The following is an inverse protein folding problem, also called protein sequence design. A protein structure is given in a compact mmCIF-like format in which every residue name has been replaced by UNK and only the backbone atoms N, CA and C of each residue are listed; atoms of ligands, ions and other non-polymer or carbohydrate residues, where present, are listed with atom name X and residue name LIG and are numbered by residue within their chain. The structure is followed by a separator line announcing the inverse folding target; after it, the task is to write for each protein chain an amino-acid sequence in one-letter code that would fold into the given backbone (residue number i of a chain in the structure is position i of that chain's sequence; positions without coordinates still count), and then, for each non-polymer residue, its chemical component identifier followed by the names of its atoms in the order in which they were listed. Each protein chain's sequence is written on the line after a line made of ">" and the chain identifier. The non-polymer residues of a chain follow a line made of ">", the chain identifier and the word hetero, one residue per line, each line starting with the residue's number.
data_IF_604431536556
#
_entry.id   IF_604431536556
#
_cell.length_a   1.000
_cell.length_b   1.000
_cell.length_c   1.000
_cell.angle_alpha   90.00
_cell.angle_beta   90.00
_cell.angle_gamma   90.00
#
_symmetry.space_group_name_H-M   'P 1'
#
loop_
_entity.id
_entity.type
_entity.pdbx_description
1 polymer ?
#
# COMPACT_ATOMS: atom_id res chain seq x y z
N UNK A 1 -19.00 -0.17 -15.30
CA UNK A 1 -19.03 -0.67 -13.50
C UNK A 1 -19.07 0.94 -12.69
N UNK A 2 -19.78 0.92 -11.73
CA UNK A 2 -19.74 2.12 -10.78
C UNK A 2 -18.50 2.57 -10.19
N UNK A 3 -17.72 3.04 -10.55
CA UNK A 3 -16.31 3.42 -10.04
C UNK A 3 -17.02 4.21 -8.65
N UNK A 4 -15.76 4.53 -7.56
CA UNK A 4 -15.77 4.78 -6.13
C UNK A 4 -16.22 6.78 -6.79
N UNK A 5 -16.98 7.54 -6.12
CA UNK A 5 -16.59 8.96 -6.08
C UNK A 5 -15.63 9.39 -5.76
N UNK A 6 -15.30 11.00 -6.39
CA UNK A 6 -14.39 11.41 -5.45
C UNK A 6 -14.44 11.86 -3.67
N UNK A 7 -15.93 12.35 -3.40
CA UNK A 7 -16.27 12.69 -2.21
C UNK A 7 -16.05 11.52 -1.23
N UNK A 8 -15.95 10.19 -2.02
CA UNK A 8 -15.67 8.82 -1.13
C UNK A 8 -14.13 8.68 -0.99
N UNK A 9 -13.48 9.40 -1.42
CA UNK A 9 -11.78 9.84 -1.13
C UNK A 9 -11.11 11.07 -0.40
N UNK A 10 -12.13 11.81 -0.01
CA UNK A 10 -11.52 13.09 0.93
C UNK A 10 -10.61 12.74 1.86
N UNK A 11 -10.48 11.35 2.53
CA UNK A 11 -9.90 11.56 4.01
C UNK A 11 -8.39 10.70 3.69
N UNK A 12 -8.28 11.00 1.96
CA UNK A 12 -6.95 9.87 1.53
C UNK A 12 -5.92 11.17 0.99
N UNK A 13 -5.05 11.03 1.65
CA UNK A 13 -4.28 11.89 0.99
C UNK A 13 -2.90 11.67 0.52
N UNK A 14 -2.84 10.59 0.70
CA UNK A 14 -1.09 10.02 0.08
C UNK A 14 -1.18 9.04 -1.42
N UNK A 15 -2.83 8.50 -1.90
CA UNK A 15 -2.93 8.36 -3.05
C UNK A 15 -3.23 8.99 -4.33
N UNK A 16 -2.37 8.77 -5.20
CA UNK A 16 -2.51 9.66 -6.20
C UNK A 16 -1.34 10.88 -6.08
N UNK A 17 -1.02 11.48 -4.54
CA UNK A 17 0.04 12.24 -4.36
C UNK A 17 1.06 12.71 -5.44
N UNK A 18 1.22 13.66 -5.53
CA UNK A 18 2.87 14.12 -6.51
C UNK A 18 4.53 14.20 -5.51
N UNK A 19 4.06 14.64 -4.15
CA UNK A 19 5.05 14.70 -3.75
C UNK A 19 5.56 13.67 -2.35
N UNK A 20 5.12 12.65 -2.76
CA UNK A 20 5.33 11.32 -1.80
C UNK A 20 6.90 11.31 -1.73
N UNK A 21 6.94 11.33 0.13
CA UNK A 21 8.54 11.48 0.10
C UNK A 21 8.51 9.36 0.38
N UNK A 22 9.64 9.44 -0.18
CA UNK A 22 10.20 7.69 -0.21
C UNK A 22 11.27 7.74 1.46
N UNK A 23 10.38 7.05 2.84
CA UNK A 23 11.63 6.68 4.14
C UNK A 23 11.97 5.10 2.93
N UNK A 24 13.32 5.22 3.61
CA UNK A 24 14.28 3.69 3.59
C UNK A 24 14.18 2.85 4.69
N UNK A 25 13.96 3.87 6.12
CA UNK A 25 13.23 3.04 7.42
C UNK A 25 11.97 2.77 7.35
N UNK A 26 11.81 1.76 8.29
CA UNK A 26 10.45 1.32 8.75
C UNK A 26 9.36 2.29 8.99
N UNK A 27 8.11 2.35 8.07
CA UNK A 27 7.28 3.94 8.12
C UNK A 27 6.02 3.04 7.73
N UNK A 28 4.92 2.12 8.87
CA UNK A 28 3.91 1.77 9.01
C UNK A 28 3.20 3.27 8.51
N UNK A 29 2.63 4.52 9.07
CA UNK A 29 1.95 5.36 9.18
C UNK A 29 2.09 5.78 7.10
N UNK A 30 2.64 5.34 6.63
CA UNK A 30 2.08 5.72 4.92
C UNK A 30 0.98 5.16 4.60
N UNK A 31 0.39 4.19 5.21
CA UNK A 31 -0.16 2.95 5.15
C UNK A 31 -2.21 3.35 5.27
N UNK A 32 -2.67 3.60 3.79
CA UNK A 32 -3.90 4.52 4.07
C UNK A 32 -5.23 3.58 3.67
N UNK A 33 -6.19 3.30 4.75
CA UNK A 33 -6.97 2.98 4.42
C UNK A 33 -8.40 3.59 3.93
N UNK A 34 -9.24 2.81 3.22
CA UNK A 34 -10.34 3.22 2.48
C UNK A 34 -11.91 2.44 3.08
N UNK A 35 -12.81 3.15 2.92
CA UNK A 35 -14.10 2.10 2.99
C UNK A 35 -14.36 0.88 1.92
N UNK A 36 -15.11 0.42 2.73
CA UNK A 36 -15.56 -1.46 1.50
C UNK A 36 -16.73 -0.76 0.78
N UNK A 37 -16.83 -0.44 -0.10
CA UNK A 37 -17.85 -0.95 -1.19
C UNK A 37 -18.99 -2.04 -1.24
N UNK A 38 -17.90 -3.13 -1.08
CA UNK A 38 -18.97 -4.24 -1.06
C UNK A 38 -18.67 -4.96 0.12
N UNK A 39 -19.51 -4.64 1.62
CA UNK A 39 -19.27 -5.31 2.70
C UNK A 39 -19.60 -6.99 2.37
N UNK A 40 -20.95 -6.86 1.91
CA UNK A 40 -21.87 -7.87 1.59
C UNK A 40 -21.39 -9.11 0.92
N UNK A 41 -20.31 -8.85 0.22
CA UNK A 41 -19.63 -9.81 -0.77
C UNK A 41 -18.22 -9.97 -0.28
N UNK A 42 -18.22 -11.56 -0.18
CA UNK A 42 -16.56 -11.93 0.18
C UNK A 42 -16.13 -11.81 -1.45
N UNK A 43 -15.13 -11.27 -1.04
CA UNK A 43 -14.01 -10.98 -2.16
C UNK A 43 -12.72 -10.39 -1.50
N UNK A 44 -11.31 -11.43 -2.10
CA UNK A 44 -10.12 -11.72 -2.25
C UNK A 44 -9.47 -10.90 -3.07
N UNK A 45 -8.97 -9.77 -2.25
CA UNK A 45 -7.86 -8.95 -3.00
C UNK A 45 -6.32 -9.78 -2.75
N UNK A 46 -5.65 -9.41 -3.96
CA UNK A 46 -4.08 -10.34 -4.02
C UNK A 46 -3.40 -9.29 -4.62
N UNK A 47 -2.28 -8.93 -3.31
CA UNK A 47 -1.23 -8.13 -4.21
C UNK A 47 -0.02 -9.25 -4.52
N UNK A 48 0.54 -8.59 -5.48
CA UNK A 48 2.09 -9.30 -6.31
C UNK A 48 2.97 -7.98 -6.04
N UNK A 49 3.86 -8.23 -5.06
CA UNK A 49 5.10 -7.24 -4.91
C UNK A 49 6.16 -7.84 -5.41
N UNK A 50 6.52 -7.86 -6.87
CA UNK A 50 7.96 -8.87 -7.18
C UNK A 50 9.03 -7.96 -6.90
N UNK A 51 8.83 -6.61 -6.52
CA UNK A 51 10.13 -5.54 -6.48
C UNK A 51 10.10 -5.64 -4.77
N UNK A 52 9.70 -6.37 -3.96
CA UNK A 52 9.83 -6.17 -2.48
C UNK A 52 11.56 -6.64 -2.11
N UNK A 53 12.40 -5.88 -1.27
CA UNK A 53 13.73 -5.66 -1.02
C UNK A 53 13.79 -5.32 0.55
N UNK A 54 14.91 -5.81 0.86
CA UNK A 54 14.80 -5.86 2.89
C UNK A 54 16.60 -5.96 3.31
N UNK A 55 17.20 -5.42 4.30
CA UNK A 55 18.16 -5.80 4.69
C UNK A 55 18.32 -6.62 5.58
N UNK A 56 19.21 -8.04 5.80
CA UNK A 56 19.67 -9.11 6.41
C UNK A 56 19.97 -8.59 7.68
N UNK A 57 19.02 -8.83 8.76
CA UNK A 57 19.52 -7.84 10.78
C UNK A 57 20.97 -8.43 10.91
N UNK A 58 21.75 -9.90 10.12
CA UNK A 58 22.67 -10.29 10.91
C UNK A 58 23.89 -9.69 9.94
N UNK A 59 23.96 -9.36 8.62
CA UNK A 59 24.41 -9.06 7.52
C UNK A 59 24.77 -7.84 6.88
N UNK A 60 23.49 -7.20 6.88
CA UNK A 60 23.27 -6.03 6.41
C UNK A 60 23.54 -5.80 5.17
N UNK A 61 23.12 -7.04 4.39
CA UNK A 61 22.78 -7.16 2.65
C UNK A 61 22.00 -6.97 2.48
N UNK A 62 21.32 -6.93 1.22
CA UNK A 62 20.07 -6.44 0.49
C UNK A 62 19.85 -7.77 0.40
N UNK A 63 18.30 -8.26 0.54
CA UNK A 63 17.58 -9.67 0.31
C UNK A 63 16.32 -9.20 -0.74
N UNK A 64 16.10 -10.18 -1.81
CA UNK A 64 15.59 -9.59 -2.70
C UNK A 64 14.14 -10.77 -2.28
N UNK A 65 13.61 -10.64 -2.25
CA UNK A 65 12.18 -11.56 -1.96
C UNK A 65 10.40 -11.02 -2.93
N UNK A 66 10.02 -11.71 -3.42
CA UNK A 66 8.60 -12.39 -3.93
C UNK A 66 7.55 -12.03 -2.99
N UNK A 67 6.70 -10.95 -3.26
CA UNK A 67 5.33 -11.16 -2.08
C UNK A 67 4.58 -11.31 -3.08
#
# INVERSE_FOLDING_TARGET
>A
MAGRRDEDLTDITLLGSQGTTYAFDYTPEVLETFDNQHPNRDYFVKFNCPEFTTLCPKTGQPVFIIG
#
